data_IF_125701870453
#
_entry.id   IF_125701870453
#
_cell.length_a   1.000
_cell.length_b   1.000
_cell.length_c   1.000
_cell.angle_alpha   90.00
_cell.angle_beta   90.00
_cell.angle_gamma   90.00
#
_symmetry.space_group_name_H-M   'P 1'
#
loop_
_entity.id
_entity.type
_entity.pdbx_description
1 polymer ?
#
# COMPACT_ATOMS: atom_id res chain seq x y z
N UNK A 1 8.26 29.26 2.55
CA UNK A 1 7.41 27.89 2.60
C UNK A 1 6.70 28.04 1.14
N UNK A 2 7.60 26.59 0.67
CA UNK A 2 6.55 26.45 -1.08
C UNK A 2 5.45 25.90 -0.40
N UNK A 3 4.29 26.23 -1.78
CA UNK A 3 3.24 26.27 -1.83
C UNK A 3 2.43 24.91 -1.70
N UNK A 4 2.39 24.25 -0.54
CA UNK A 4 1.78 22.88 -0.42
C UNK A 4 0.63 22.72 -1.78
N UNK A 5 0.50 21.60 -2.60
CA UNK A 5 -0.67 21.26 -2.62
C UNK A 5 -2.01 21.28 -1.94
N UNK A 6 -3.37 21.60 -2.36
CA UNK A 6 -4.34 21.47 -1.40
C UNK A 6 -4.84 20.25 -0.99
N UNK A 7 -4.94 19.56 -1.82
CA UNK A 7 -4.78 18.08 -1.54
C UNK A 7 -3.63 17.03 -1.09
N UNK A 8 -3.38 16.40 -0.49
CA UNK A 8 -2.52 15.74 0.19
C UNK A 8 -2.44 14.45 1.07
N UNK A 9 -2.37 12.93 -0.04
CA UNK A 9 -2.84 11.96 0.18
C UNK A 9 -1.26 11.17 1.06
N UNK A 10 -1.18 10.72 1.50
CA UNK A 10 -0.32 9.75 2.19
C UNK A 10 -0.49 7.99 2.43
N UNK A 11 0.12 7.48 1.79
CA UNK A 11 0.21 5.75 1.76
C UNK A 11 1.19 5.75 2.48
N UNK A 12 0.87 4.80 3.28
CA UNK A 12 2.06 3.90 4.22
C UNK A 12 1.86 2.32 3.77
N UNK A 13 2.66 1.42 3.17
CA UNK A 13 3.07 -0.03 2.71
C UNK A 13 4.43 -0.74 3.29
N UNK A 14 3.73 -1.55 3.35
CA UNK A 14 4.87 -2.51 3.96
C UNK A 14 6.38 -3.08 2.38
N UNK A 15 6.18 -3.65 1.50
CA UNK A 15 7.15 -3.75 0.52
C UNK A 15 6.51 -3.20 -0.94
N UNK A 16 7.56 -2.93 -1.68
CA UNK A 16 7.13 -2.22 -2.89
C UNK A 16 6.56 -3.17 -3.54
N UNK A 17 5.52 -3.05 -4.34
CA UNK A 17 4.71 -3.49 -4.91
C UNK A 17 2.95 -3.26 -4.18
N UNK A 18 3.02 -3.56 -2.82
CA UNK A 18 1.59 -3.19 -2.17
C UNK A 18 0.58 -2.22 -2.62
N UNK A 19 1.68 -1.18 -3.01
CA UNK A 19 0.45 -0.02 -2.62
C UNK A 19 0.07 -0.01 -4.25
N UNK A 20 0.54 -0.41 -5.53
CA UNK A 20 -0.26 -0.92 -7.21
C UNK A 20 -1.08 -1.74 -6.82
N UNK A 21 -0.92 -2.69 -6.12
CA UNK A 21 -1.97 -3.91 -6.19
C UNK A 21 -2.98 -3.20 -5.33
N UNK A 22 -2.58 -2.30 -4.31
CA UNK A 22 -3.77 -1.92 -3.20
C UNK A 22 -4.05 -0.49 -3.41
N UNK A 23 -3.79 0.16 -4.07
CA UNK A 23 -3.91 1.40 -4.46
C UNK A 23 -3.58 2.14 -5.79
N UNK A 24 -3.83 1.38 -6.35
CA UNK A 24 -2.80 1.95 -7.89
C UNK A 24 -3.91 2.73 -8.56
N UNK A 25 -5.07 2.87 -8.78
CA UNK A 25 -6.21 3.52 -9.26
C UNK A 25 -6.05 4.96 -8.40
N UNK A 26 -6.47 4.72 -7.34
CA UNK A 26 -5.97 5.86 -5.95
C UNK A 26 -5.05 6.97 -5.74
N UNK A 27 -4.11 6.56 -6.17
CA UNK A 27 -2.45 7.26 -6.51
C UNK A 27 -2.78 7.58 -8.17
N UNK A 28 -3.01 6.86 -9.06
CA UNK A 28 -3.36 7.78 -10.53
C UNK A 28 -4.44 8.46 -10.58
N UNK A 29 -5.33 8.59 -9.58
CA UNK A 29 -6.34 9.72 -9.84
C UNK A 29 -6.12 10.46 -9.59
N UNK A 30 -5.66 10.41 -7.91
CA UNK A 30 -4.93 11.95 -7.48
C UNK A 30 -3.92 12.86 -7.70
N UNK A 31 -2.66 11.65 -8.28
CA UNK A 31 -1.68 12.48 -9.15
C UNK A 31 -2.55 12.84 -10.33
N UNK A 32 -2.94 12.50 -11.12
CA UNK A 32 -3.77 13.04 -12.15
C UNK A 32 -4.29 14.81 -12.25
N UNK A 33 -5.48 14.58 -10.96
CA UNK A 33 -6.26 16.02 -10.17
C UNK A 33 -5.00 16.52 -9.93
N UNK A 34 -3.95 16.33 -9.99
CA UNK A 34 -2.67 17.58 -8.92
C UNK A 34 -2.60 17.24 -7.92
N UNK A 35 -3.02 16.37 -6.70
CA UNK A 35 -3.18 15.98 -5.61
C UNK A 35 -1.14 16.06 -4.96
N UNK A 36 -0.43 16.03 -4.17
CA UNK A 36 0.52 15.93 -3.43
C UNK A 36 0.21 14.36 -3.36
N UNK A 37 0.87 13.05 -3.58
CA UNK A 37 0.59 12.06 -3.14
C UNK A 37 2.03 11.13 -2.74
N UNK A 38 1.82 11.11 -0.97
CA UNK A 38 3.18 10.77 -1.11
C UNK A 38 2.94 9.16 -0.63
N UNK A 39 4.22 8.32 -0.84
CA UNK A 39 4.15 7.35 -0.81
C UNK A 39 5.31 6.79 0.65
N UNK A 40 5.35 6.09 1.26
CA UNK A 40 6.82 5.60 1.85
C UNK A 40 6.08 4.02 2.53
N UNK A 41 7.39 3.40 1.65
CA UNK A 41 7.36 1.67 1.70
C UNK A 41 8.52 1.54 2.86
N UNK A 42 7.89 0.49 3.58
CA UNK A 42 8.56 0.33 5.00
C UNK A 42 10.05 -0.57 4.79
N UNK A 43 9.91 -1.13 3.99
CA UNK A 43 11.31 -2.19 3.54
C UNK A 43 11.39 -1.78 2.01
N UNK A 44 12.63 -2.81 1.94
CA UNK A 44 12.66 -3.26 0.21
C UNK A 44 12.49 -3.94 -0.01
N UNK A 45 11.35 -5.01 0.53
CA UNK A 45 10.85 -6.60 0.10
C UNK A 45 12.06 -7.58 -0.46
N UNK A 46 12.76 -8.14 0.83
CA UNK A 46 14.35 -8.40 0.38
C UNK A 46 14.10 -9.77 0.54
N UNK A 47 13.08 -10.25 1.17
CA UNK A 47 12.36 -11.73 1.78
C UNK A 47 11.45 -12.33 0.57
N UNK A 48 11.20 -11.17 -0.56
CA UNK A 48 10.08 -12.05 -1.34
C UNK A 48 10.73 -13.30 -2.20
N UNK A 49 9.61 -13.69 -2.89
CA UNK A 49 10.07 -14.77 -3.51
C UNK A 49 10.19 -14.21 -5.27
N UNK A 50 11.22 -14.78 -5.94
CA UNK A 50 11.45 -14.43 -7.21
C UNK A 50 10.70 -14.94 -8.45
N UNK A 51 10.24 -14.28 -9.05
CA UNK A 51 8.98 -15.38 -10.22
C UNK A 51 10.29 -15.36 -11.32
N UNK A 52 10.39 -15.09 -11.97
CA UNK A 52 11.33 -14.86 -13.00
C UNK A 52 12.98 -15.93 -12.75
N UNK A 53 12.63 -17.14 -13.14
CA UNK A 53 13.70 -18.12 -13.38
C UNK A 53 15.57 -17.30 -13.51
N UNK A 54 15.40 -16.49 -14.69
CA UNK A 54 16.36 -15.27 -15.07
C UNK A 54 17.49 -14.35 -13.83
N UNK A 55 16.28 -14.20 -12.67
CA UNK A 55 16.36 -13.22 -11.92
C UNK A 55 16.90 -14.36 -10.85
N UNK A 56 16.31 -15.83 -10.55
CA UNK A 56 16.40 -16.29 -9.07
C UNK A 56 17.53 -16.18 -8.42
N UNK A 57 18.98 -15.79 -8.81
CA UNK A 57 20.67 -15.39 -8.71
C UNK A 57 19.51 -14.05 -7.55
N UNK A 58 18.93 -13.14 -7.32
CA UNK A 58 18.69 -12.26 -6.40
C UNK A 58 18.12 -12.34 -4.92
N UNK A 59 17.60 -13.31 -5.00
CA UNK A 59 17.06 -14.04 -3.56
C UNK A 59 18.15 -14.15 -2.68
N UNK A 60 17.64 -13.90 -1.61
CA UNK A 60 18.14 -13.41 -0.29
C UNK A 60 18.65 -14.73 0.18
N UNK A 61 18.53 -15.47 -0.01
CA UNK A 61 19.03 -17.23 0.02
C UNK A 61 20.56 -17.22 -0.77
N UNK A 62 20.55 -16.04 -1.79
CA UNK A 62 21.52 -16.14 -3.09
C UNK A 62 22.40 -15.25 -3.06
N UNK A 63 22.06 -13.90 -3.58
CA UNK A 63 23.46 -12.48 -3.90
C UNK A 63 22.65 -11.67 -3.08
N UNK A 64 21.22 -11.98 -2.04
CA UNK A 64 20.68 -10.78 -1.07
C UNK A 64 20.90 -9.57 -2.15
N UNK A 65 20.53 -9.53 -3.38
CA UNK A 65 20.01 -8.18 -4.03
C UNK A 65 18.91 -7.87 -4.42
N UNK A 66 17.65 -8.64 -4.46
CA UNK A 66 16.28 -8.30 -4.57
C UNK A 66 15.98 -6.80 -4.45
N UNK A 67 16.49 -6.59 -2.57
CA UNK A 67 15.99 -5.38 -2.48
C UNK A 67 16.37 -3.98 -3.32
N UNK A 68 17.67 -4.47 -3.23
CA UNK A 68 18.02 -3.39 -3.96
C UNK A 68 17.27 -3.14 -5.62
N UNK A 69 17.28 -4.06 -6.39
CA UNK A 69 16.26 -4.50 -7.51
C UNK A 69 14.93 -4.09 -7.26
N UNK A 70 14.09 -4.02 -6.21
CA UNK A 70 12.76 -3.80 -6.38
C UNK A 70 12.82 -2.11 -5.77
N UNK A 71 13.71 -1.50 -5.43
CA UNK A 71 13.83 0.28 -5.59
C UNK A 71 13.59 0.54 -6.99
N UNK A 72 14.14 -0.81 -7.60
CA UNK A 72 14.15 0.14 -9.26
C UNK A 72 12.61 -0.07 -9.90
N UNK A 73 11.64 -1.11 -9.18
CA UNK A 73 11.00 -1.47 -9.98
C UNK A 73 9.89 -1.01 -9.19
N UNK A 74 9.84 -0.47 -8.49
CA UNK A 74 9.06 0.20 -7.28
C UNK A 74 9.40 1.84 -8.32
N UNK A 75 10.19 2.41 -8.83
CA UNK A 75 10.72 3.54 -9.44
C UNK A 75 9.49 3.88 -10.52
N UNK A 76 9.72 2.29 -11.39
CA UNK A 76 8.84 2.72 -12.18
C UNK A 76 7.38 2.59 -12.29
N UNK A 77 7.28 2.31 -11.74
CA UNK A 77 5.78 1.65 -11.20
C UNK A 77 5.08 3.08 -10.65
N UNK A 78 6.00 3.86 -10.36
CA UNK A 78 5.54 5.10 -9.35
C UNK A 78 5.71 6.42 -10.59
N UNK A 79 6.58 5.97 -11.64
CA UNK A 79 6.12 6.42 -12.76
C UNK A 79 4.74 6.61 -13.61
N UNK A 80 4.35 5.20 -13.83
CA UNK A 80 3.58 4.65 -14.46
C UNK A 80 1.89 5.61 -13.51
N UNK A 81 1.89 5.38 -12.35
CA UNK A 81 0.88 6.15 -11.82
C UNK A 81 0.77 7.88 -11.41
N UNK A 82 2.08 7.74 -12.48
CA UNK A 82 2.61 9.63 -12.16
C UNK A 82 2.74 9.96 -10.80
N UNK A 83 3.28 9.11 -9.98
CA UNK A 83 3.53 9.46 -8.62
C UNK A 83 5.26 9.61 -8.38
N UNK A 84 5.24 11.23 -7.88
CA UNK A 84 6.45 11.93 -8.22
C UNK A 84 7.08 11.70 -6.23
N UNK A 85 6.27 11.76 -5.69
CA UNK A 85 7.09 11.54 -4.18
C UNK A 85 6.90 9.82 -3.52
N UNK A 86 7.87 9.37 -3.54
CA UNK A 86 7.62 7.66 -2.90
C UNK A 86 9.16 8.17 -2.04
N UNK A 87 9.36 7.59 -0.97
CA UNK A 87 10.32 7.31 0.03
C UNK A 87 10.24 5.57 1.11
N UNK A 88 11.33 5.26 1.19
CA UNK A 88 11.52 4.08 2.00
C UNK A 88 11.53 4.63 3.58
N UNK A 89 10.60 4.18 4.41
CA UNK A 89 10.62 4.60 5.75
C UNK A 89 12.00 4.64 6.65
N UNK A 90 12.26 5.96 6.65
CA UNK A 90 14.01 6.20 7.20
C UNK A 90 15.10 6.14 6.36
N UNK A 91 14.82 6.10 5.02
CA UNK A 91 15.89 5.48 3.97
C UNK A 91 15.68 4.22 3.55
N UNK A 92 16.16 4.38 2.92
CA UNK A 92 16.17 3.04 1.27
C UNK A 92 17.04 2.04 2.33
N UNK A 93 16.80 0.74 2.97
CA UNK A 93 17.46 -0.22 3.65
C UNK A 93 17.60 0.10 5.36
N UNK A 94 16.92 1.11 5.69
CA UNK A 94 16.63 1.10 7.00
C UNK A 94 16.14 0.28 8.34
N UNK A 95 14.96 -0.59 7.48
CA UNK A 95 14.70 -1.65 8.14
C UNK A 95 14.44 -2.41 6.90
N UNK A 96 14.52 -4.14 7.24
CA UNK A 96 14.87 -5.10 6.63
C UNK A 96 12.65 -5.85 6.66
N UNK A 97 13.09 -6.24 5.25
CA UNK A 97 11.81 -7.30 4.98
C UNK A 97 11.74 -8.58 6.68
N UNK A 98 10.79 -9.09 6.92
CA UNK A 98 11.32 -9.73 8.22
C UNK A 98 10.31 -11.13 7.54
N UNK A 99 9.85 -11.32 6.40
CA UNK A 99 9.44 -12.50 6.16
C UNK A 99 7.90 -12.56 6.42
N UNK A 100 7.61 -13.95 6.32
CA UNK A 100 5.83 -14.45 6.87
C UNK A 100 6.29 -14.44 8.22
N UNK A 101 5.28 -14.71 8.63
CA UNK A 101 4.95 -14.57 10.83
C UNK A 101 5.21 -15.59 10.80
N UNK A 102 6.02 -15.92 11.72
CA UNK A 102 6.50 -17.54 12.44
C UNK A 102 8.12 -17.25 11.45
N UNK A 103 8.88 -17.02 10.56
CA UNK A 103 9.57 -17.16 10.00
C UNK A 103 11.08 -16.86 11.02
N UNK A 104 12.17 -17.20 10.27
CA UNK A 104 13.41 -16.46 11.64
C UNK A 104 14.08 -15.25 11.28
N UNK A 105 13.46 -15.01 10.44
CA UNK A 105 13.87 -13.54 9.94
C UNK A 105 13.19 -12.68 10.12
N UNK A 106 12.17 -12.98 11.65
CA UNK A 106 11.25 -12.15 12.13
C UNK A 106 12.17 -11.66 13.32
N UNK A 107 13.08 -12.41 13.77
CA UNK A 107 13.82 -12.39 14.82
C UNK A 107 15.14 -11.47 14.68
N UNK A 108 16.23 -10.99 13.44
CA UNK A 108 17.03 -10.87 12.45
C UNK A 108 16.97 -9.29 13.32
N UNK A 109 18.14 -8.85 13.36
CA UNK A 109 18.88 -7.55 13.79
C UNK A 109 18.53 -6.95 12.14
N UNK A 110 17.56 -5.34 12.71
CA UNK A 110 17.26 -4.44 11.73
C UNK A 110 15.51 -5.01 10.98
N UNK A 111 15.52 -6.52 10.99
CA UNK A 111 13.61 -6.20 10.50
C UNK A 111 12.90 -5.72 11.28
N UNK A 112 11.87 -5.16 9.75
CA UNK A 112 11.00 -4.05 10.35
C UNK A 112 10.09 -4.62 11.49
N UNK A 113 9.69 -6.21 11.65
CA UNK A 113 8.49 -6.63 12.93
C UNK A 113 8.90 -6.20 14.27
N UNK A 114 10.67 -6.59 14.03
CA UNK A 114 11.40 -6.26 15.41
C UNK A 114 11.61 -4.82 15.93
N UNK A 115 11.48 -3.72 15.11
CA UNK A 115 12.03 -2.68 15.12
C UNK A 115 10.73 -1.54 16.27
N UNK A 116 11.06 -1.13 17.44
CA UNK A 116 10.95 -0.39 18.43
C UNK A 116 9.50 0.39 17.19
N UNK A 117 8.30 0.41 17.66
CA UNK A 117 7.35 1.01 17.00
C UNK A 117 7.12 2.78 17.34
N UNK A 118 7.69 3.31 17.87
CA UNK A 118 8.10 4.63 18.52
C UNK A 118 9.24 5.32 17.92
N UNK A 119 10.50 4.84 17.58
CA UNK A 119 11.42 4.75 17.07
C UNK A 119 11.16 5.19 15.34
N UNK A 120 10.16 3.34 14.85
CA UNK A 120 10.10 3.72 13.04
C UNK A 120 8.86 4.56 13.00
N UNK A 121 8.08 4.91 14.06
CA UNK A 121 7.45 6.24 13.73
C UNK A 121 7.39 7.58 13.47
N UNK A 122 8.83 7.90 14.23
CA UNK A 122 9.51 9.27 14.32
C UNK A 122 10.25 9.31 12.98
N UNK A 123 10.26 7.94 12.37
CA UNK A 123 10.87 8.53 10.95
C UNK A 123 9.62 8.91 9.95
N UNK A 124 8.17 8.50 10.12
CA UNK A 124 7.13 8.71 9.36
C UNK A 124 6.87 10.05 10.03
N UNK A 125 6.49 10.60 11.11
CA UNK A 125 6.81 11.81 11.59
C UNK A 125 6.72 12.85 10.62
N UNK A 126 8.12 12.95 10.48
CA UNK A 126 9.08 13.64 10.02
C UNK A 126 8.33 14.19 8.23
N UNK A 127 8.32 12.76 8.08
CA UNK A 127 7.07 13.15 6.33
C UNK A 127 5.84 12.96 6.85
N UNK A 128 5.34 13.23 7.77
CA UNK A 128 3.75 13.68 7.80
C UNK A 128 3.78 15.12 8.24
N UNK A 129 5.03 15.99 9.02
CA UNK A 129 4.93 17.16 9.17
C UNK A 129 5.34 18.11 8.12
N UNK A 130 6.53 17.65 7.21
CA UNK A 130 6.61 18.51 5.59
C UNK A 130 5.83 17.84 4.62
N UNK A 131 4.87 16.82 4.71
CA UNK A 131 3.81 17.06 3.75
C UNK A 131 2.66 17.49 4.17
N UNK A 132 2.14 17.45 5.69
CA UNK A 132 0.85 17.69 5.84
C UNK A 132 -0.25 16.88 5.41
N UNK A 133 -0.17 15.57 5.18
CA UNK A 133 -1.49 15.37 4.32
C UNK A 133 -2.67 15.32 5.25
N UNK A 134 -3.65 15.25 4.30
CA UNK A 134 -4.94 15.26 5.25
C UNK A 134 -5.91 13.76 5.13
N UNK A 135 -5.42 13.41 4.42
CA UNK A 135 -5.53 11.57 4.34
C UNK A 135 -4.41 10.53 4.07
N UNK A 136 -4.71 9.23 5.31
CA UNK A 136 -3.84 8.50 5.21
C UNK A 136 -4.35 7.43 4.86
N UNK A 137 -3.58 6.52 3.85
CA UNK A 137 -4.11 4.94 4.08
C UNK A 137 -3.11 4.18 4.41
N UNK A 138 -3.67 3.02 4.74
CA UNK A 138 -2.71 2.18 4.94
C UNK A 138 -3.44 1.01 5.24
N UNK A 139 -3.11 -0.56 6.32
CA UNK A 139 -3.81 -1.82 6.24
C UNK A 139 -4.03 -1.70 7.77
N UNK A 140 -5.27 -2.41 7.57
CA UNK A 140 -5.79 -3.03 9.01
C UNK A 140 -4.88 -3.84 10.02
N UNK A 141 -5.25 -3.65 11.30
CA UNK A 141 -4.67 -3.82 12.45
C UNK A 141 -3.90 -5.50 12.27
N UNK A 142 -4.51 -6.38 11.34
CA UNK A 142 -4.21 -7.60 11.05
C UNK A 142 -3.08 -7.92 9.87
N UNK A 143 -3.18 -6.84 9.05
CA UNK A 143 -2.40 -6.19 7.78
C UNK A 143 -2.81 -6.83 6.31
N UNK A 144 -3.89 -7.34 6.77
CA UNK A 144 -4.74 -7.84 5.56
C UNK A 144 -5.05 -9.51 5.82
N UNK A 145 -3.87 -9.76 6.07
CA UNK A 145 -3.61 -11.35 6.06
C UNK A 145 -2.35 -12.16 6.96
N UNK A 146 -2.03 -11.26 7.97
CA UNK A 146 -1.37 -11.54 8.67
C UNK A 146 0.43 -11.68 8.67
N UNK A 147 0.77 -11.12 7.43
CA UNK A 147 2.31 -10.62 7.49
C UNK A 147 2.73 -9.44 8.44
N UNK A 148 4.03 -9.98 8.97
CA UNK A 148 4.12 -9.32 10.02
C UNK A 148 4.47 -7.59 10.01
N UNK A 149 5.35 -7.65 7.92
CA UNK A 149 5.59 -6.72 8.11
C UNK A 149 4.17 -5.06 7.95
N UNK A 150 3.09 -5.60 7.59
CA UNK A 150 1.75 -5.13 7.36
C UNK A 150 0.99 -4.67 8.27
N UNK A 151 1.45 -5.79 9.42
CA UNK A 151 1.21 -5.12 10.86
C UNK A 151 1.94 -4.48 11.05
N UNK A 152 2.96 -4.22 11.03
CA UNK A 152 4.16 -3.49 11.67
C UNK A 152 3.78 -1.61 11.09
N UNK A 153 3.58 -1.67 9.86
CA UNK A 153 3.19 -0.91 8.81
C UNK A 153 1.99 -0.13 9.24
N UNK A 154 0.58 -1.01 9.76
CA UNK A 154 -0.24 -0.57 10.77
C UNK A 154 0.01 0.60 11.49
N UNK A 155 1.08 -0.12 12.63
CA UNK A 155 0.93 0.25 13.78
C UNK A 155 1.90 1.23 13.92
N UNK A 156 3.05 1.38 12.81
CA UNK A 156 3.61 2.27 12.42
C UNK A 156 2.88 3.83 12.28
N UNK A 157 2.34 3.37 11.18
CA UNK A 157 1.85 4.96 10.83
C UNK A 157 0.39 5.11 11.53
N UNK A 158 -0.67 3.95 12.95
CA UNK A 158 -1.31 5.00 13.35
C UNK A 158 -0.69 5.80 14.59
N UNK A 159 0.77 5.31 14.78
CA UNK A 159 1.39 6.01 16.14
C UNK A 159 1.60 6.71 15.47
N UNK A 160 2.41 7.32 14.24
CA UNK A 160 2.90 8.21 13.31
C UNK A 160 1.76 9.54 13.89
N UNK A 161 0.91 9.40 13.37
CA UNK A 161 -0.57 9.94 13.06
C UNK A 161 -1.12 10.44 14.55
N UNK A 162 -0.39 9.86 15.32
CA UNK A 162 -1.24 10.59 16.92
C UNK A 162 0.46 11.31 17.56
N UNK A 163 1.79 10.83 16.73
CA UNK A 163 2.75 11.43 17.24
C UNK A 163 2.79 12.74 16.31
N UNK A 164 2.46 13.26 15.75
CA UNK A 164 2.45 14.04 14.40
C UNK A 164 1.83 15.44 15.09
N UNK A 165 0.82 15.03 15.65
CA UNK A 165 -0.32 15.87 16.03
C UNK A 165 0.24 16.34 17.33
N UNK A 166 1.01 15.76 18.26
CA UNK A 166 1.34 16.25 19.34
C UNK A 166 2.80 17.53 19.41
N UNK A 167 2.54 18.12 19.68
CA UNK A 167 3.49 19.35 19.30
C UNK A 167 4.81 19.13 20.82
N UNK A 168 4.55 18.55 21.48
CA UNK A 168 5.80 18.18 22.56
C UNK A 168 6.60 16.95 21.90
N UNK A 169 5.64 16.30 20.90
CA UNK A 169 6.91 15.23 20.06
C UNK A 169 8.33 15.49 19.27
N UNK A 170 8.90 15.60 19.08
CA UNK A 170 10.09 15.74 18.40
C UNK A 170 9.69 17.50 17.61
N UNK A 171 9.48 18.31 18.11
CA UNK A 171 9.53 20.18 17.76
C UNK A 171 10.57 20.74 16.80
N UNK A 172 11.44 19.89 16.52
CA UNK A 172 12.68 19.66 15.68
C UNK A 172 12.20 19.36 14.10
N UNK A 173 11.46 18.44 14.31
CA UNK A 173 10.46 17.86 12.96
C UNK A 173 9.61 18.43 12.51
N UNK A 174 9.45 19.72 12.74
CA UNK A 174 8.24 20.94 12.25
C UNK A 174 6.65 21.24 13.05
N UNK A 175 6.42 22.19 12.84
CA UNK A 175 4.91 22.20 13.81
C UNK A 175 4.24 20.93 13.11
N UNK A 176 3.31 20.75 14.07
CA UNK A 176 2.33 19.39 14.65
C UNK A 176 1.46 19.65 13.49
N UNK A 177 1.05 18.40 13.02
CA UNK A 177 -0.16 18.28 12.20
C UNK A 177 -1.07 16.89 12.46
N UNK A 178 -2.20 17.36 12.41
CA UNK A 178 -3.60 16.40 12.58
C UNK A 178 -3.90 15.98 10.95
N UNK A 179 -3.63 14.43 10.98
CA UNK A 179 -4.28 13.84 10.06
C UNK A 179 -5.56 13.73 9.95
N UNK A 180 -6.37 14.33 9.50
CA UNK A 180 -7.73 14.79 9.00
C UNK A 180 -8.96 13.28 9.09
N UNK A 181 -8.62 12.18 8.28
CA UNK A 181 -9.01 11.02 7.59
C UNK A 181 -7.86 9.92 7.82
N UNK A 182 -8.13 8.81 8.54
CA UNK A 182 -7.65 7.63 7.92
C UNK A 182 -8.59 6.52 7.57
N UNK A 183 -7.98 5.68 6.59
CA UNK A 183 -8.49 4.70 5.96
C UNK A 183 -7.50 3.03 5.96
N UNK A 184 -8.45 2.32 5.88
CA UNK A 184 -7.65 0.94 5.87
C UNK A 184 -7.93 0.30 4.35
N UNK A 185 -7.53 -0.35 4.01
CA UNK A 185 -7.43 -0.54 2.32
C UNK A 185 -8.65 -2.31 2.66
N UNK A 186 -9.41 -2.56 1.75
CA UNK A 186 -10.08 -3.25 2.35
C UNK A 186 -10.96 -3.94 0.88
N UNK A 187 -11.23 -5.44 0.51
CA UNK A 187 -12.00 -5.56 -0.30
C UNK A 187 -13.31 -6.29 -0.25
N UNK A 188 -14.79 -5.71 -0.75
CA UNK A 188 -15.41 -6.63 0.08
C UNK A 188 -15.73 -7.56 -0.72
N UNK A 189 -16.11 -8.70 -0.10
CA UNK A 189 -16.93 -9.96 -0.68
C UNK A 189 -16.81 -10.52 -1.36
N UNK A 190 -18.43 -9.68 -1.61
CA UNK A 190 -18.75 -10.34 -3.02
C UNK A 190 -17.77 -9.48 -4.10
N UNK A 191 -17.96 -8.34 -4.20
CA UNK A 191 -16.82 -8.30 -5.67
C UNK A 191 -15.37 -9.43 -5.70
N UNK A 192 -14.85 -9.88 -4.67
CA UNK A 192 -14.01 -10.80 -4.80
C UNK A 192 -14.79 -12.22 -5.41
N UNK A 193 -15.56 -12.39 -5.16
CA UNK A 193 -16.21 -13.58 -5.18
C UNK A 193 -16.84 -13.80 -6.50
N UNK A 194 -17.32 -12.29 -7.29
CA UNK A 194 -18.15 -12.22 -8.47
C UNK A 194 -16.57 -12.65 -9.57
N UNK A 195 -15.14 -11.59 -9.29
CA UNK A 195 -14.28 -11.43 -9.94
C UNK A 195 -13.31 -12.90 -10.18
N UNK A 196 -13.18 -13.67 -9.00
CA UNK A 196 -12.46 -15.04 -9.22
C UNK A 196 -13.71 -15.84 -9.88
N UNK A 197 -15.12 -15.91 -9.85
CA UNK A 197 -16.00 -16.47 -10.53
C UNK A 197 -16.12 -16.51 -12.25
N UNK A 198 -15.86 -14.93 -12.48
CA UNK A 198 -15.71 -14.47 -13.66
C UNK A 198 -14.39 -14.81 -14.53
N UNK A 199 -12.91 -14.89 -13.67
CA UNK A 199 -11.79 -15.81 -14.15
C UNK A 199 -11.91 -17.45 -14.11
N UNK A 200 -12.80 -18.15 -13.53
CA UNK A 200 -12.77 -19.41 -13.47
C UNK A 200 -13.90 -19.74 -14.72
N UNK A 201 -15.04 -18.85 -15.43
CA UNK A 201 -15.43 -18.87 -16.89
C UNK A 201 -15.05 -18.32 -17.85
N UNK A 202 -14.55 -17.44 -17.42
CA UNK A 202 -13.54 -17.01 -18.85
C UNK A 202 -11.95 -17.47 -19.26
N UNK A 203 -11.23 -18.46 -18.14
CA UNK A 203 -10.00 -18.73 -17.96
C UNK A 203 -8.99 -17.99 -17.74
N UNK A 204 -7.91 -18.44 -16.91
CA UNK A 204 -6.79 -17.47 -16.31
C UNK A 204 -5.65 -18.33 -17.29
N UNK A 205 -4.58 -17.21 -17.49
CA UNK A 205 -3.02 -17.68 -17.63
C UNK A 205 -1.95 -18.32 -16.59
N UNK A 206 -2.71 -18.52 -15.37
CA UNK A 206 -2.58 -18.43 -14.25
C UNK A 206 -2.88 -20.20 -14.19
N UNK A 207 -1.94 -21.21 -13.49
CA UNK A 207 -2.52 -22.64 -13.28
C UNK A 207 -3.59 -22.79 -12.84
N UNK A 208 -3.54 -21.83 -11.43
CA UNK A 208 -5.02 -22.08 -10.67
C UNK A 208 -5.62 -20.77 -10.53
N UNK A 209 -6.84 -20.54 -10.19
CA UNK A 209 -7.79 -19.16 -9.84
C UNK A 209 -7.59 -19.42 -8.36
N UNK A 210 -7.43 -18.53 -7.53
CA UNK A 210 -7.16 -18.26 -5.98
C UNK A 210 -8.64 -18.18 -5.71
N UNK A 211 -8.85 -18.94 -4.20
CA UNK A 211 -9.94 -18.84 -3.20
C UNK A 211 -10.35 -17.56 -2.87
N UNK A 212 -11.41 -17.18 -2.00
CA UNK A 212 -11.94 -15.79 -1.28
C UNK A 212 -10.39 -15.28 -0.15
N UNK A 213 -10.27 -16.50 0.03
CA UNK A 213 -9.64 -16.70 1.55
C UNK A 213 -7.96 -16.87 1.05
N UNK A 214 -7.48 -16.33 -0.26
CA UNK A 214 -6.02 -16.60 -0.34
C UNK A 214 -6.45 -14.66 -0.81
N UNK A 215 -7.11 -14.18 -0.52
CA UNK A 215 -7.42 -13.06 -1.04
C UNK A 215 -6.96 -11.72 0.05
N UNK A 216 -6.05 -11.04 0.21
CA UNK A 216 -5.94 -9.93 1.31
C UNK A 216 -6.86 -9.33 1.77
N UNK A 217 -7.16 -8.78 2.65
CA UNK A 217 -8.38 -7.44 3.39
C UNK A 217 -9.75 -7.93 2.86
N UNK A 218 -10.50 -8.85 2.73
CA UNK A 218 -11.65 -9.25 2.21
C UNK A 218 -12.16 -9.20 3.49
N UNK A 219 -13.75 -8.29 3.47
CA UNK A 219 -14.49 -8.44 4.39
C UNK A 219 -16.37 -8.26 4.16
N UNK A 220 -16.75 -7.70 5.22
CA UNK A 220 -17.96 -8.01 4.55
C UNK A 220 -18.08 -6.43 4.01
N UNK A 221 -19.36 -6.77 3.27
CA UNK A 221 -19.25 -5.43 2.73
C UNK A 221 -20.25 -4.11 2.98
N UNK A 222 -21.02 -4.20 4.36
CA UNK A 222 -21.29 -3.24 5.19
C UNK A 222 -20.02 -2.49 6.39
N UNK A 223 -18.74 -2.83 6.15
CA UNK A 223 -17.46 -2.18 6.39
C UNK A 223 -16.79 -0.69 5.40
N UNK A 224 -17.11 -1.41 4.04
CA UNK A 224 -17.21 -0.50 3.20
C UNK A 224 -17.43 0.92 3.26
N UNK A 225 -16.65 1.74 3.13
CA UNK A 225 -17.05 3.42 3.43
C UNK A 225 -16.84 4.64 2.45
N UNK A 226 -15.87 3.67 1.48
CA UNK A 226 -15.19 4.69 0.63
C UNK A 226 -15.41 3.65 -0.71
N UNK A 227 -14.58 3.96 -1.86
CA UNK A 227 -14.64 3.08 -2.85
C UNK A 227 -13.71 4.36 -3.91
N UNK A 228 -13.28 3.92 -5.11
CA UNK A 228 -12.60 4.90 -5.83
C UNK A 228 -12.39 4.07 -7.22
N UNK A 229 -13.39 4.06 -7.69
CA UNK A 229 -13.77 3.96 -9.18
C UNK A 229 -12.55 4.33 -10.09
N UNK A 230 -11.67 3.51 -10.83
CA UNK A 230 -10.96 4.14 -12.22
C UNK A 230 -11.80 4.27 -13.52
N UNK A 231 -10.76 5.70 -13.99
CA UNK A 231 -11.26 5.20 -15.64
C UNK A 231 -10.61 4.27 -16.21
N UNK A 232 -11.10 3.98 -17.93
CA UNK A 232 -9.98 3.41 -18.36
C UNK A 232 -8.44 3.50 -18.45
N UNK A 233 -7.96 4.68 -18.25
CA UNK A 233 -6.82 5.57 -18.20
C UNK A 233 -6.27 4.76 -16.59
N UNK A 234 -6.90 5.42 -15.82
CA UNK A 234 -6.27 4.96 -14.40
C UNK A 234 -6.15 3.08 -14.34
N UNK A 235 -7.10 2.46 -14.99
CA UNK A 235 -7.34 1.03 -14.67
C UNK A 235 -5.34 0.42 -15.70
N UNK A 236 -5.66 1.35 -16.68
CA UNK A 236 -4.40 0.71 -17.42
C UNK A 236 -3.02 1.31 -16.71
N UNK A 237 -3.51 2.65 -15.98
CA UNK A 237 -1.66 2.74 -15.38
C UNK A 237 -1.68 1.75 -14.31
N UNK A 238 -2.66 1.59 -13.72
CA UNK A 238 -2.53 0.39 -12.24
C UNK A 238 -2.03 -0.95 -12.92
N UNK A 239 -2.27 -1.35 -13.60
CA UNK A 239 -1.91 -2.87 -14.91
C UNK A 239 -0.59 -2.66 -15.51
N UNK A 240 0.15 -1.53 -15.54
CA UNK A 240 1.53 -1.19 -16.12
C UNK A 240 2.58 -0.76 -14.55
N UNK A 241 1.71 -0.37 -13.26
CA UNK A 241 2.68 -0.08 -12.23
C UNK A 241 2.67 -1.40 -11.50
N UNK A 242 2.05 -2.46 -11.41
CA UNK A 242 1.52 -3.74 -10.97
C UNK A 242 2.45 -4.83 -12.02
N UNK A 243 2.87 -4.71 -13.50
CA UNK A 243 3.59 -4.88 -14.11
C UNK A 243 4.95 -5.18 -13.99
N UNK A 244 5.82 -3.47 -13.78
CA UNK A 244 6.87 -2.88 -13.32
C UNK A 244 7.27 -3.96 -11.86
N UNK A 245 6.81 -4.73 -11.11
CA UNK A 245 6.90 -5.42 -9.87
C UNK A 245 7.35 -6.74 -10.63
N UNK A 246 8.33 -6.27 -12.03
CA UNK A 246 8.13 -7.57 -12.53
C UNK A 246 8.58 -9.40 -11.25
N UNK A 247 9.61 -9.22 -10.52
CA UNK A 247 10.14 -10.17 -9.73
C UNK A 247 8.82 -10.42 -8.81
N UNK A 248 7.78 -9.67 -8.37
CA UNK A 248 7.21 -10.29 -7.29
C UNK A 248 5.63 -10.45 -8.31
N UNK A 249 5.05 -9.70 -9.03
CA UNK A 249 3.95 -9.73 -9.41
C UNK A 249 4.23 -10.68 -11.06
N UNK A 250 2.85 -11.46 -11.22
CA UNK A 250 2.91 -11.57 -13.10
C UNK A 250 1.93 -11.16 -13.54
N UNK A 251 1.15 -10.28 -14.00
CA UNK A 251 0.23 -9.37 -15.02
C UNK A 251 0.02 -10.49 -16.47
N UNK A 252 -1.24 -10.88 -16.78
CA UNK A 252 -1.67 -11.22 -18.14
C UNK A 252 -2.97 -10.62 -17.85
N UNK A 253 -2.98 -9.65 -18.98
CA UNK A 253 -4.78 -9.19 -19.37
C UNK A 253 -5.76 -8.58 -18.19
N UNK A 254 -6.18 -8.88 -17.51
CA UNK A 254 -7.17 -8.93 -16.58
C UNK A 254 -6.80 -8.75 -15.30
N UNK A 255 -6.09 -9.86 -15.20
CA UNK A 255 -5.44 -10.87 -14.14
C UNK A 255 -4.01 -10.83 -13.68
N UNK A 256 -4.24 -11.15 -12.53
CA UNK A 256 -2.26 -11.52 -11.82
C UNK A 256 -2.16 -12.45 -10.87
N UNK A 257 -1.05 -12.76 -11.14
CA UNK A 257 -0.54 -14.13 -9.94
C UNK A 257 0.39 -13.49 -8.94
N UNK A 258 0.93 -13.53 -8.06
CA UNK A 258 2.33 -13.73 -7.63
C UNK A 258 3.23 -15.16 -7.45
N UNK A 259 3.93 -15.32 -6.78
CA UNK A 259 4.83 -16.64 -6.64
C UNK A 259 4.10 -18.04 -6.64
N UNK A 260 3.09 -17.77 -5.52
CA UNK A 260 1.96 -18.92 -5.71
C UNK A 260 1.17 -19.31 -7.08
N UNK A 261 1.19 -18.49 -8.04
CA UNK A 261 0.87 -18.87 -9.34
C UNK A 261 -1.01 -18.80 -9.20
N UNK A 262 -1.19 -18.28 -8.17
CA UNK A 262 -3.12 -18.26 -7.85
C UNK A 262 -3.20 -17.00 -8.59
N UNK A 263 -4.10 -17.44 -9.56
CA UNK A 263 -4.85 -16.19 -10.21
C UNK A 263 -5.96 -15.04 -10.08
N UNK A 264 -5.99 -13.88 -9.61
CA UNK A 264 -6.33 -13.36 -9.11
C UNK A 264 -6.99 -11.84 -10.30
N UNK A 265 -8.18 -11.20 -9.87
CA UNK A 265 -8.56 -10.36 -10.84
C UNK A 265 -8.01 -8.72 -10.84
N UNK A 266 -7.02 -8.42 -11.43
CA UNK A 266 -6.79 -6.05 -10.98
C UNK A 266 -8.22 -5.93 -11.41
N UNK A 267 -8.56 -5.66 -9.98
CA UNK A 267 -9.83 -4.61 -9.42
C UNK A 267 -9.58 -3.11 -9.61
N UNK A 268 -10.51 -2.52 -10.53
CA UNK A 268 -10.30 -1.40 -10.90
C UNK A 268 -11.24 -0.33 -10.61
N UNK A 269 -11.78 -1.24 -9.17
CA UNK A 269 -12.38 -0.29 -7.93
C UNK A 269 -11.19 -0.97 -6.65
N UNK A 270 -11.18 0.51 -6.11
CA UNK A 270 -10.31 0.45 -4.92
C UNK A 270 -11.16 0.69 -3.81
N UNK A 271 -11.50 0.00 -2.88
CA UNK A 271 -11.98 -0.02 -1.48
C UNK A 271 -11.49 0.32 -0.03
N UNK A 272 -12.14 1.04 0.40
CA UNK A 272 -11.75 1.47 2.28
C UNK A 272 -12.32 1.59 3.40
N UNK A 273 -12.07 1.47 4.58
CA UNK A 273 -12.76 1.80 5.74
C UNK A 273 -11.89 2.81 5.61
N UNK A 274 -13.22 3.86 6.46
CA UNK A 274 -12.69 5.07 7.21
C UNK A 274 -12.65 4.33 8.66
N UNK A 275 -11.70 4.73 9.38
CA UNK A 275 -11.70 4.50 10.30
C UNK A 275 -10.90 5.69 11.71
N UNK A 276 -10.84 6.68 11.02
CA UNK A 276 -10.95 7.74 11.80
C UNK A 276 -10.65 9.07 10.58
N UNK A 277 -11.93 9.84 11.44
CA UNK A 277 -12.41 11.26 11.11
C UNK A 277 -13.92 11.12 10.87
N UNK A 278 -14.37 12.40 9.79
CA UNK A 278 -15.81 12.33 9.76
C UNK A 278 -15.82 12.19 8.36
N UNK A 279 -17.21 11.12 8.22
CA UNK A 279 -17.49 11.01 7.08
C UNK A 279 -18.25 11.68 5.97
N UNK A 280 -17.61 12.02 4.90
CA UNK A 280 -17.85 12.98 4.19
C UNK A 280 -19.55 12.99 2.80
N UNK A 281 -19.78 11.88 2.87
CA UNK A 281 -20.74 11.23 1.98
C UNK A 281 -22.18 11.13 3.62
N UNK A 282 -23.14 11.15 2.47
CA UNK A 282 -24.65 10.75 3.81
C UNK A 282 -24.43 9.80 4.73
N UNK A 283 -25.14 9.12 5.69
CA UNK A 283 -25.27 8.06 6.42
C UNK A 283 -25.99 6.89 5.15
N UNK A 284 -25.22 5.65 5.20
CA UNK A 284 -25.63 4.75 4.34
C UNK A 284 -25.13 4.64 2.62
N UNK A 285 -24.20 5.72 2.51
CA UNK A 285 -23.49 6.17 1.56
C UNK A 285 -22.30 5.80 1.31
N UNK A 286 -21.54 5.34 0.26
CA UNK A 286 -20.19 5.85 0.15
C UNK A 286 -19.59 6.67 0.08
N UNK A 287 -18.28 7.13 0.56
CA UNK A 287 -17.50 8.21 -0.47
C UNK A 287 -17.19 7.55 -1.29
N UNK A 288 -16.80 8.52 -2.75
CA UNK A 288 -16.41 8.29 -3.84
C UNK A 288 -15.05 9.07 -3.79
N UNK A 289 -14.78 9.82 -2.98
CA UNK A 289 -13.75 10.51 -2.90
C UNK A 289 -13.47 10.99 -0.83
N UNK A 290 -11.66 10.63 -1.02
CA UNK A 290 -11.06 10.18 -0.06
C UNK A 290 -10.78 11.55 1.04
N UNK A 291 -11.13 12.54 0.44
CA UNK A 291 -10.76 13.98 0.92
C UNK A 291 -12.45 14.50 1.03
N UNK A 292 -13.64 14.05 0.81
CA UNK A 292 -15.02 14.34 1.09
C UNK A 292 -14.90 14.70 2.40
N UNK A 293 -15.66 15.92 2.66
CA UNK A 293 -16.05 16.81 3.92
C UNK A 293 -14.53 17.00 4.51
N UNK A 294 -13.15 16.96 4.16
CA UNK A 294 -12.26 17.45 4.37
C UNK A 294 -12.16 19.30 4.01
N UNK A 295 -11.77 19.89 5.51
CA UNK A 295 -11.74 21.25 5.30
C UNK A 295 -10.10 21.72 5.45
N UNK A 296 -10.18 22.70 4.89
CA UNK A 296 -8.57 23.22 4.81
C UNK A 296 -8.04 23.66 6.06
#
# INVERSE_FOLDING_TARGET
>A
MSDLPARRLLLVHAHPDDESINNGVTMARYAAEGALVTLVTCTLGEEGEVIPPGLAHLAPDREDRLGPHRVGELAAAMAELGVTDHRFLGGPGRFRDSGMMGAEQNGRDGAFWSADVDTAAAHLVEVVRETRPQVLVTYDPDGGYGHPDHIQAHRVATRAAELAADPAFRPDLGPAHTIAKVYWNRVPRPVVEAGLARLRAEGSAFPAVADVTDVPGVVAEDRITAEIAATPEQAARKAAAMAAHATQVAVDGPSFALSNDLGQPILTTEYYELVRGVPGAPEGERETDLFAGVTE
#
